data_IF_829404410887
#
_entry.id   IF_829404410887
#
_cell.length_a   1.000
_cell.length_b   1.000
_cell.length_c   1.000
_cell.angle_alpha   90.00
_cell.angle_beta   90.00
_cell.angle_gamma   90.00
#
_symmetry.space_group_name_H-M   'P 1'
#
loop_
_entity.id
_entity.type
_entity.pdbx_description
1 polymer ?
#
# COMPACT_ATOMS: atom_id res chain seq x y z
N UNK A 1 -4.72 19.99 10.25
CA UNK A 1 -4.54 18.75 11.16
C UNK A 1 -3.42 19.03 12.09
N UNK A 2 -3.03 19.10 12.87
CA UNK A 2 -1.76 19.65 13.83
C UNK A 2 -0.53 19.08 13.62
N UNK A 3 0.28 19.50 13.01
CA UNK A 3 1.85 19.21 12.39
C UNK A 3 2.22 18.79 13.92
N UNK A 4 2.06 19.55 14.65
CA UNK A 4 2.38 19.20 16.00
C UNK A 4 2.48 18.39 16.51
N UNK A 5 0.72 17.98 16.36
CA UNK A 5 1.43 16.46 17.11
C UNK A 5 2.09 15.06 16.43
N UNK A 6 1.85 15.40 15.43
CA UNK A 6 2.53 14.54 14.33
C UNK A 6 4.08 14.69 14.64
N UNK A 7 4.71 16.01 15.14
CA UNK A 7 6.53 16.22 15.85
C UNK A 7 6.29 15.75 17.40
N UNK A 8 4.95 15.55 17.80
CA UNK A 8 5.32 15.03 19.04
C UNK A 8 5.22 13.65 19.28
N UNK A 9 4.56 12.89 18.10
CA UNK A 9 4.56 11.32 18.24
C UNK A 9 6.23 10.86 17.05
N UNK A 10 6.68 12.10 16.54
CA UNK A 10 7.81 11.19 15.99
C UNK A 10 9.28 11.46 16.93
N UNK A 11 8.54 12.43 18.11
CA UNK A 11 9.85 12.70 19.15
C UNK A 11 9.69 11.93 20.30
N UNK A 12 8.40 10.79 20.36
CA UNK A 12 8.13 9.94 21.91
C UNK A 12 7.90 9.08 20.76
N UNK A 13 8.39 8.92 19.83
CA UNK A 13 9.09 6.99 19.41
C UNK A 13 10.59 6.72 19.65
N UNK A 14 10.25 5.57 20.99
CA UNK A 14 11.27 4.94 21.37
C UNK A 14 11.61 4.56 20.39
N UNK A 15 11.58 3.53 19.31
CA UNK A 15 11.97 3.10 18.21
C UNK A 15 12.01 3.60 16.81
N UNK A 16 12.71 4.43 16.73
CA UNK A 16 12.96 5.59 15.58
C UNK A 16 12.94 4.79 14.08
N UNK A 17 13.03 3.38 14.40
CA UNK A 17 12.96 2.29 12.72
C UNK A 17 12.47 1.04 12.82
N UNK A 18 11.65 0.98 11.63
CA UNK A 18 11.33 -0.37 11.00
C UNK A 18 12.25 -1.13 11.86
N UNK A 19 11.06 -2.57 11.96
CA UNK A 19 11.86 -3.76 12.96
C UNK A 19 11.56 -5.14 11.79
N UNK A 20 12.98 -5.46 11.32
CA UNK A 20 12.56 -6.51 10.33
C UNK A 20 12.55 -7.75 11.38
N UNK A 21 12.06 -8.81 11.47
CA UNK A 21 11.53 -10.01 12.15
C UNK A 21 11.45 -11.42 10.91
N UNK A 22 12.11 -12.78 11.01
CA UNK A 22 11.95 -13.64 10.36
C UNK A 22 10.43 -14.25 10.79
N UNK A 23 9.52 -14.62 9.73
CA UNK A 23 8.12 -15.80 10.40
C UNK A 23 8.67 -17.13 9.42
N UNK A 24 8.07 -18.41 9.69
CA UNK A 24 7.92 -19.56 8.90
C UNK A 24 6.58 -19.32 7.71
N UNK A 25 6.63 -19.66 7.01
CA UNK A 25 5.72 -20.31 5.96
C UNK A 25 5.30 -21.45 6.18
N UNK A 26 4.28 -21.79 7.15
CA UNK A 26 4.09 -23.22 7.36
C UNK A 26 2.80 -23.83 6.25
N UNK A 27 2.77 -23.09 5.56
CA UNK A 27 1.47 -23.66 4.56
C UNK A 27 2.46 -24.15 3.16
N UNK A 28 4.02 -24.10 3.08
CA UNK A 28 4.58 -24.25 2.11
C UNK A 28 5.26 -25.92 2.60
N UNK A 29 6.07 -26.89 1.65
CA UNK A 29 6.39 -27.87 1.78
C UNK A 29 7.21 -27.74 2.22
N UNK A 30 8.31 -26.43 2.15
CA UNK A 30 9.63 -26.53 2.76
C UNK A 30 10.02 -25.68 3.66
N UNK A 31 8.59 -24.91 4.60
CA UNK A 31 8.69 -24.40 5.59
C UNK A 31 9.74 -23.12 5.34
N UNK A 32 9.52 -22.40 4.26
CA UNK A 32 10.37 -20.83 3.87
C UNK A 32 10.58 -19.92 5.24
N UNK A 33 11.68 -19.11 5.47
CA UNK A 33 11.50 -17.99 6.37
C UNK A 33 11.48 -17.04 5.25
N UNK A 34 10.53 -16.03 5.68
CA UNK A 34 10.01 -14.27 4.83
C UNK A 34 10.25 -13.69 6.23
N UNK A 35 10.76 -12.63 5.36
CA UNK A 35 11.17 -11.27 6.42
C UNK A 35 10.04 -10.39 6.64
N UNK A 36 9.41 -10.27 7.82
CA UNK A 36 8.17 -9.04 7.79
C UNK A 36 8.53 -7.98 8.69
N UNK A 37 8.51 -6.98 7.87
CA UNK A 37 8.58 -5.67 8.66
C UNK A 37 7.65 -5.19 9.72
N UNK A 38 7.95 -4.68 10.91
CA UNK A 38 7.00 -4.22 11.85
C UNK A 38 7.14 -3.04 12.22
N UNK A 39 6.10 -2.39 12.02
CA UNK A 39 6.03 -0.92 11.85
C UNK A 39 5.67 0.04 13.26
N UNK A 40 4.69 -1.21 14.02
CA UNK A 40 4.53 -0.88 15.61
C UNK A 40 5.28 -0.18 16.55
N UNK A 41 4.79 1.51 16.70
CA UNK A 41 5.38 2.03 17.46
C UNK A 41 6.65 3.34 16.89
N UNK A 42 6.96 2.26 15.56
CA UNK A 42 8.03 3.55 14.80
C UNK A 42 6.77 4.52 14.06
N UNK A 43 7.50 5.81 13.77
CA UNK A 43 7.04 7.12 13.71
C UNK A 43 6.85 6.84 11.86
N UNK A 44 7.02 6.08 10.96
CA UNK A 44 6.69 5.97 9.73
C UNK A 44 5.34 5.25 9.70
N UNK A 45 5.06 4.48 10.77
CA UNK A 45 3.43 4.32 10.81
C UNK A 45 2.45 5.24 11.21
N UNK A 46 3.06 6.30 11.94
CA UNK A 46 1.87 7.40 12.27
C UNK A 46 1.85 7.92 10.83
N UNK A 47 3.19 8.55 10.57
CA UNK A 47 3.07 8.92 8.92
C UNK A 47 2.11 8.36 8.08
N UNK A 48 2.61 7.10 7.78
CA UNK A 48 1.92 6.15 6.75
C UNK A 48 0.37 6.57 6.88
N UNK A 49 -0.18 6.29 7.67
CA UNK A 49 -1.37 6.55 8.45
C UNK A 49 -1.95 7.60 7.98
N UNK A 50 -1.24 8.69 7.86
CA UNK A 50 -1.97 10.36 7.99
C UNK A 50 -1.80 10.32 6.25
N UNK A 51 -0.75 10.18 5.31
CA UNK A 51 -1.02 9.92 4.01
C UNK A 51 -1.77 9.18 3.46
N UNK A 52 -1.95 7.65 4.33
CA UNK A 52 -3.33 7.11 3.25
C UNK A 52 -4.37 7.87 3.59
N UNK A 53 -4.97 8.47 5.11
CA UNK A 53 -5.88 8.68 5.45
C UNK A 53 -6.32 10.02 4.51
N UNK A 54 -5.28 10.80 3.72
CA UNK A 54 -5.22 11.46 2.57
C UNK A 54 -5.55 11.19 1.07
N UNK A 55 -4.81 10.83 0.81
CA UNK A 55 -4.71 9.66 -0.17
C UNK A 55 -6.15 8.97 -0.46
N UNK A 56 -7.01 8.32 0.54
CA UNK A 56 -8.19 8.25 0.99
C UNK A 56 -9.51 8.88 0.28
N UNK A 57 -8.92 10.04 0.59
CA UNK A 57 -9.91 11.05 -0.36
C UNK A 57 -9.87 11.37 -1.15
N UNK A 58 -9.11 11.02 -2.22
CA UNK A 58 -9.20 10.93 -3.41
C UNK A 58 -9.89 9.82 -4.18
N UNK A 59 -11.01 10.21 -5.08
CA UNK A 59 -11.93 9.81 -6.03
C UNK A 59 -11.17 9.22 -7.23
N UNK A 60 -10.45 8.53 -6.66
CA UNK A 60 -9.50 7.73 -8.41
C UNK A 60 -10.57 6.87 -8.38
N UNK A 61 -11.07 6.79 -9.79
CA UNK A 61 -12.07 5.82 -10.42
C UNK A 61 -10.80 5.20 -11.49
N UNK A 62 -10.89 3.91 -10.94
CA UNK A 62 -10.13 2.61 -11.70
C UNK A 62 -10.82 1.81 -12.07
N UNK A 63 -11.07 1.19 -13.40
CA UNK A 63 -12.12 0.89 -13.66
C UNK A 63 -11.93 -0.89 -13.88
N UNK A 64 -10.60 -0.85 -13.29
CA UNK A 64 -10.07 -2.07 -13.48
C UNK A 64 -9.96 -2.69 -12.33
N UNK A 65 -10.26 -2.08 -11.12
CA UNK A 65 -9.56 -2.50 -9.40
C UNK A 65 -10.48 -3.42 -9.03
N UNK A 66 -10.01 -4.56 -8.47
CA UNK A 66 -10.89 -5.45 -8.16
C UNK A 66 -10.52 -5.83 -6.80
N UNK A 67 -11.04 -5.60 -5.90
CA UNK A 67 -10.85 -5.31 -4.37
C UNK A 67 -11.37 -7.11 -3.89
N UNK A 68 -11.74 -7.69 -4.66
CA UNK A 68 -11.98 -9.14 -3.85
C UNK A 68 -12.20 -9.85 -5.23
N UNK A 69 -11.37 -10.91 -5.20
CA UNK A 69 -10.60 -12.19 -6.15
C UNK A 69 -11.71 -12.92 -6.77
N UNK A 70 -12.62 -12.95 -5.29
CA UNK A 70 -14.34 -14.11 -5.93
C UNK A 70 -15.15 -13.48 -7.07
N UNK A 71 -15.12 -12.15 -7.20
CA UNK A 71 -15.78 -11.52 -7.92
C UNK A 71 -14.79 -12.11 -9.26
N UNK A 72 -13.76 -11.76 -9.55
CA UNK A 72 -13.35 -13.03 -10.57
C UNK A 72 -13.46 -14.34 -11.26
N UNK A 73 -13.54 -14.80 -10.00
CA UNK A 73 -13.64 -16.57 -9.74
C UNK A 73 -15.32 -16.75 -10.36
N UNK A 74 -16.43 -15.77 -9.77
CA UNK A 74 -17.79 -15.65 -10.58
C UNK A 74 -17.72 -15.38 -11.69
N UNK A 75 -17.33 -14.51 -12.31
CA UNK A 75 -17.28 -13.88 -13.61
C UNK A 75 -16.82 -15.18 -14.50
N UNK A 76 -15.47 -15.65 -14.57
CA UNK A 76 -14.79 -16.80 -14.92
C UNK A 76 -15.34 -17.50 -15.16
N UNK A 77 -16.35 -18.46 -14.19
CA UNK A 77 -17.10 -19.60 -14.39
C UNK A 77 -18.45 -19.26 -15.21
N UNK A 78 -18.69 -18.28 -15.90
CA UNK A 78 -19.97 -18.04 -16.56
C UNK A 78 -19.64 -17.39 -17.65
N UNK A 79 -17.98 -16.69 -18.28
CA UNK A 79 -17.43 -16.09 -18.98
C UNK A 79 -17.65 -17.61 -20.00
N UNK A 80 -17.87 -17.00 -21.20
CA UNK A 80 -17.61 -18.16 -22.57
C UNK A 80 -15.86 -18.52 -22.50
N UNK A 81 -15.29 -19.65 -23.34
CA UNK A 81 -13.74 -19.68 -23.33
C UNK A 81 -13.03 -18.64 -23.59
N UNK A 82 -11.86 -18.05 -23.18
CA UNK A 82 -11.55 -16.99 -23.49
C UNK A 82 -9.46 -17.18 -23.31
N UNK A 83 -9.43 -16.72 -24.17
CA UNK A 83 -7.72 -16.85 -24.34
C UNK A 83 -6.78 -15.69 -22.74
N UNK A 84 -6.77 -16.25 -21.82
CA UNK A 84 -6.11 -15.31 -20.64
C UNK A 84 -4.21 -15.41 -21.01
N UNK A 85 -4.19 -14.15 -20.47
CA UNK A 85 -2.55 -13.72 -19.85
C UNK A 85 -2.89 -13.29 -18.74
N UNK A 86 -1.48 -14.14 -18.22
CA UNK A 86 -1.98 -13.36 -15.97
C UNK A 86 -0.29 -13.14 -16.06
N UNK A 87 -0.02 -11.60 -15.59
CA UNK A 87 0.94 -11.21 -15.03
C UNK A 87 0.87 -10.84 -13.35
N UNK A 88 2.32 -11.72 -12.92
CA UNK A 88 2.25 -11.56 -11.42
C UNK A 88 3.27 -10.55 -11.09
N UNK A 89 3.38 -9.60 -10.56
CA UNK A 89 4.47 -9.35 -10.30
C UNK A 89 5.08 -9.68 -8.82
N UNK A 90 6.66 -10.01 -9.31
CA UNK A 90 7.11 -10.46 -8.13
C UNK A 90 7.76 -9.16 -7.33
N UNK A 91 7.71 -9.03 -5.75
CA UNK A 91 8.83 -8.09 -5.06
C UNK A 91 8.20 -7.04 -5.71
N UNK A 92 7.08 -6.59 -5.72
CA UNK A 92 6.77 -5.14 -5.67
C UNK A 92 7.10 -4.04 -5.66
N UNK A 93 7.18 -3.81 -4.35
CA UNK A 93 8.20 -3.15 -3.03
C UNK A 93 9.04 -2.81 -3.50
N UNK A 94 10.44 -4.16 -3.78
CA UNK A 94 11.41 -4.11 -4.20
C UNK A 94 11.82 -3.59 -5.73
N UNK A 95 10.80 -3.95 -6.53
CA UNK A 95 10.63 -3.44 -7.80
C UNK A 95 10.60 -2.05 -8.46
N UNK A 96 9.54 -1.04 -7.38
CA UNK A 96 9.29 0.00 -8.25
C UNK A 96 10.48 1.49 -7.31
N UNK A 97 10.87 1.91 -8.24
CA UNK A 97 11.83 2.79 -8.15
C UNK A 97 10.76 3.87 -7.09
N UNK A 98 11.81 4.62 -6.11
CA UNK A 98 11.17 5.56 -5.25
C UNK A 98 10.53 6.63 -6.07
N UNK A 99 11.63 7.52 -7.11
CA UNK A 99 11.22 8.80 -7.83
C UNK A 99 9.82 8.47 -8.42
N UNK A 100 9.69 7.54 -9.21
CA UNK A 100 8.53 7.15 -9.96
C UNK A 100 7.49 6.75 -9.22
N UNK A 101 7.49 6.37 -7.75
CA UNK A 101 6.53 6.42 -6.90
C UNK A 101 6.04 7.45 -6.51
N UNK A 102 6.73 8.35 -6.39
CA UNK A 102 6.23 9.49 -6.13
C UNK A 102 5.74 10.33 -6.56
N UNK A 103 6.07 10.61 -7.80
CA UNK A 103 5.56 11.15 -9.44
C UNK A 103 4.70 10.75 -9.89
N UNK A 104 4.51 9.42 -9.75
CA UNK A 104 2.88 9.31 -9.64
C UNK A 104 1.66 9.54 -9.02
N UNK A 105 2.14 9.19 -7.37
CA UNK A 105 1.25 9.72 -6.37
C UNK A 105 0.97 11.74 -6.57
N UNK A 106 2.24 12.11 -6.85
CA UNK A 106 2.03 13.55 -7.05
C UNK A 106 0.72 13.79 -8.80
N UNK A 107 1.17 13.60 -9.26
CA UNK A 107 0.39 13.42 -10.53
C UNK A 107 -1.23 12.70 -10.13
N UNK A 108 -1.70 11.40 -9.50
CA UNK A 108 -2.77 10.99 -9.17
C UNK A 108 -3.37 12.88 -8.51
N UNK A 109 -2.46 13.28 -7.41
CA UNK A 109 -3.46 14.41 -6.54
C UNK A 109 -3.40 15.36 -6.90
N UNK A 110 -2.77 15.52 -7.92
CA UNK A 110 -3.22 16.94 -9.34
C UNK A 110 -4.26 16.44 -10.14
N UNK A 111 -4.30 15.34 -10.26
CA UNK A 111 -5.08 14.64 -11.68
C UNK A 111 -6.64 14.87 -11.31
N UNK A 112 -6.89 13.73 -9.83
CA UNK A 112 -8.55 14.01 -8.89
C UNK A 112 -8.87 14.57 -7.92
N UNK A 113 -7.94 15.44 -7.19
CA UNK A 113 -8.63 16.22 -6.24
C UNK A 113 -7.51 17.10 -5.45
N UNK A 114 -6.59 17.79 -6.02
CA UNK A 114 -5.47 18.65 -4.96
C UNK A 114 -5.81 19.76 -4.12
N UNK A 115 -7.31 19.96 -4.20
CA UNK A 115 -8.03 21.05 -3.84
C UNK A 115 -8.50 20.23 -2.01
N UNK A 116 -8.53 19.53 -2.12
CA UNK A 116 -9.19 18.80 -0.92
C UNK A 116 -8.36 17.69 -0.42
N UNK A 117 -7.20 17.54 -1.05
CA UNK A 117 -5.97 16.99 -0.44
C UNK A 117 -5.01 18.24 0.03
N UNK A 118 -5.21 18.95 -0.27
CA UNK A 118 -4.88 20.33 0.64
C UNK A 118 -5.26 20.95 1.62
N UNK A 119 -6.51 21.31 1.62
CA UNK A 119 -7.48 21.86 2.55
C UNK A 119 -8.52 21.31 3.75
N UNK A 120 -7.15 20.42 4.26
CA UNK A 120 -7.35 19.87 5.51
C UNK A 120 -6.55 19.73 6.60
#
# INVERSE_FOLDING_TARGET
MDLKYLAQVITDCKDGTLKPFLSVETHKIDSPFRDIVEDKGSWQRTLATIVQAKLSLLLVDDPFLIRNSEKVVEFLKTCPPVTCVSIVTKDLYYSITQNKAISAVEETIDTYEAVRFQNL
#
